data_IF_465069372957
#
_entry.id   IF_465069372957
#
_cell.length_a   1.000
_cell.length_b   1.000
_cell.length_c   1.000
_cell.angle_alpha   90.00
_cell.angle_beta   90.00
_cell.angle_gamma   90.00
#
_symmetry.space_group_name_H-M   'P 1'
#
loop_
_entity.id
_entity.type
_entity.pdbx_description
1 polymer ?
#
# COMPACT_ATOMS: atom_id res chain seq x y z
N UNK A 1 -22.28 20.14 -5.56
CA UNK A 1 -21.56 19.75 -6.61
C UNK A 1 -21.05 18.25 -6.40
N UNK A 2 -21.02 17.57 -7.10
CA UNK A 2 -20.21 16.21 -7.22
C UNK A 2 -18.75 16.45 -7.55
N UNK A 3 -17.85 16.50 -6.80
CA UNK A 3 -17.00 17.16 -7.60
C UNK A 3 -15.85 15.53 -6.98
N UNK A 4 -14.99 15.34 -8.16
CA UNK A 4 -14.28 13.92 -8.19
C UNK A 4 -13.02 14.61 -7.92
N UNK A 5 -12.33 13.69 -7.10
CA UNK A 5 -10.65 13.70 -6.39
C UNK A 5 -9.79 13.98 -7.56
N UNK A 6 -9.68 12.85 -8.75
CA UNK A 6 -9.10 13.71 -9.54
C UNK A 6 -9.46 14.56 -10.44
N UNK A 7 -10.64 15.37 -10.45
CA UNK A 7 -10.46 17.44 -10.49
C UNK A 7 -9.38 18.13 -10.01
N UNK A 8 -9.66 17.77 -8.90
CA UNK A 8 -8.67 18.20 -7.95
C UNK A 8 -7.55 18.05 -8.50
N UNK A 9 -6.66 16.94 -8.51
CA UNK A 9 -5.44 16.33 -8.43
C UNK A 9 -4.91 17.31 -10.21
N UNK A 10 -5.81 16.94 -11.09
CA UNK A 10 -5.74 17.96 -12.28
C UNK A 10 -5.53 18.97 -12.16
N UNK A 11 -6.30 19.82 -11.12
CA UNK A 11 -6.09 21.23 -11.34
C UNK A 11 -4.92 21.58 -10.62
N UNK A 12 -4.33 20.65 -9.77
CA UNK A 12 -3.32 20.95 -8.90
C UNK A 12 -1.95 20.71 -10.26
N UNK A 13 -2.14 19.29 -10.53
CA UNK A 13 -0.85 19.12 -11.51
C UNK A 13 -0.88 19.18 -13.03
N UNK A 14 -1.96 19.44 -13.53
CA UNK A 14 -2.30 19.94 -14.74
C UNK A 14 -2.07 18.87 -15.89
N UNK A 15 -2.28 17.54 -15.42
CA UNK A 15 -2.92 16.49 -16.27
C UNK A 15 -3.86 15.49 -15.46
N UNK A 16 -4.58 14.90 -16.38
CA UNK A 16 -5.54 13.74 -15.92
C UNK A 16 -5.42 12.78 -17.42
N UNK A 17 -5.89 11.50 -17.39
CA UNK A 17 -6.47 10.40 -15.98
C UNK A 17 -4.81 10.06 -15.19
N UNK A 18 -4.93 10.24 -13.68
CA UNK A 18 -4.21 9.86 -13.04
C UNK A 18 -4.76 8.14 -11.97
N UNK A 19 -6.09 8.06 -12.45
CA UNK A 19 -6.38 6.85 -11.53
C UNK A 19 -6.91 5.81 -12.79
N UNK A 20 -6.13 4.44 -13.13
CA UNK A 20 -6.49 3.49 -13.99
C UNK A 20 -7.28 3.07 -13.24
N UNK A 21 -8.84 2.78 -14.11
CA UNK A 21 -9.55 1.78 -14.29
C UNK A 21 -8.62 0.33 -14.17
N UNK A 22 -9.03 -0.50 -13.46
CA UNK A 22 -8.28 -1.63 -13.36
C UNK A 22 -8.43 -2.70 -14.69
N UNK A 23 -8.53 -3.77 -13.99
CA UNK A 23 -8.79 -4.67 -15.54
C UNK A 23 -10.70 -4.61 -15.49
N UNK A 24 -10.98 -3.78 -15.24
CA UNK A 24 -12.70 -3.25 -15.71
C UNK A 24 -12.52 -2.12 -16.68
N UNK A 25 -13.11 -2.03 -17.80
CA UNK A 25 -13.30 -0.75 -18.66
C UNK A 25 -14.36 0.29 -18.37
N UNK A 26 -15.38 0.30 -17.20
CA UNK A 26 -15.82 1.55 -16.30
C UNK A 26 -15.95 1.85 -15.09
N UNK A 27 -15.03 2.29 -14.41
CA UNK A 27 -15.05 3.03 -12.90
C UNK A 27 -15.40 3.86 -13.06
N UNK A 28 -16.66 4.99 -12.63
CA UNK A 28 -16.56 6.54 -12.38
C UNK A 28 -15.74 6.84 -11.41
N UNK A 29 -15.02 8.49 -12.04
CA UNK A 29 -14.09 9.28 -11.33
C UNK A 29 -14.32 9.11 -9.48
N UNK A 30 -13.10 8.71 -8.35
CA UNK A 30 -13.34 8.65 -7.16
C UNK A 30 -14.13 9.98 -6.59
N UNK A 31 -15.49 10.05 -5.89
CA UNK A 31 -16.17 11.03 -5.40
C UNK A 31 -15.97 11.47 -4.03
N UNK A 32 -15.88 12.19 -3.65
CA UNK A 32 -15.94 12.90 -2.31
C UNK A 32 -17.34 12.93 -1.83
N UNK A 33 -16.97 12.53 -1.36
CA UNK A 33 -18.71 12.72 0.21
C UNK A 33 -18.75 13.92 1.16
N UNK A 34 -19.42 14.45 1.14
CA UNK A 34 -19.78 15.64 1.81
C UNK A 34 -20.15 15.32 3.39
N UNK A 35 -20.50 15.56 4.41
CA UNK A 35 -20.36 14.94 5.32
C UNK A 35 -19.94 14.20 6.31
N UNK A 36 -18.95 13.98 5.76
CA UNK A 36 -17.66 12.66 6.12
C UNK A 36 -16.49 12.31 6.15
N UNK A 37 -15.09 12.23 6.76
CA UNK A 37 -13.83 12.14 6.13
C UNK A 37 -13.70 11.55 4.70
N UNK A 38 -13.28 12.04 3.85
CA UNK A 38 -12.53 11.30 2.90
C UNK A 38 -11.26 10.62 2.79
N UNK A 39 -11.16 9.27 2.56
CA UNK A 39 -9.30 8.25 2.79
C UNK A 39 -8.99 8.44 1.67
N UNK A 40 -7.67 8.57 1.41
CA UNK A 40 -6.96 8.14 0.59
C UNK A 40 -6.04 7.32 1.03
N UNK A 41 -5.71 6.11 0.87
CA UNK A 41 -5.10 5.04 1.26
C UNK A 41 -3.52 4.82 0.58
N UNK A 42 -2.89 5.63 1.18
CA UNK A 42 -1.54 5.67 0.57
C UNK A 42 -0.21 4.74 1.20
N UNK A 43 0.41 3.85 -0.02
CA UNK A 43 0.59 2.49 -0.03
C UNK A 43 2.28 2.78 -0.29
N UNK A 44 3.51 3.25 0.41
CA UNK A 44 4.65 3.77 0.28
C UNK A 44 5.22 2.16 -0.04
N UNK A 45 6.51 2.32 -1.06
CA UNK A 45 6.97 0.69 -0.85
C UNK A 45 8.74 0.89 -2.26
N UNK A 46 9.35 -0.14 -1.75
CA UNK A 46 10.21 -0.02 -2.56
C UNK A 46 9.93 -0.90 -3.86
N UNK A 47 8.57 -2.07 -3.83
CA UNK A 47 8.50 -2.29 -5.03
C UNK A 47 9.32 -3.22 -5.70
N UNK A 48 10.08 -3.93 -5.34
CA UNK A 48 11.55 -4.07 -6.47
C UNK A 48 11.84 -5.87 -6.17
N UNK A 49 10.68 -6.68 -7.10
CA UNK A 49 9.68 -6.10 -7.91
C UNK A 49 8.15 -5.92 -7.08
N UNK A 50 7.01 -5.58 -7.56
CA UNK A 50 5.53 -5.70 -6.77
C UNK A 50 5.73 -7.26 -6.87
N UNK A 51 4.75 -7.89 -5.88
CA UNK A 51 4.62 -9.32 -5.79
C UNK A 51 3.14 -9.10 -5.20
N UNK A 52 2.24 -10.24 -5.59
CA UNK A 52 1.09 -10.41 -5.16
C UNK A 52 0.67 -10.65 -3.68
N UNK A 53 1.54 -10.53 -2.59
CA UNK A 53 1.37 -10.28 -1.38
C UNK A 53 1.30 -8.69 -1.37
N UNK A 54 1.94 -7.70 -1.97
CA UNK A 54 1.22 -6.61 -2.09
C UNK A 54 0.27 -6.08 -2.49
N UNK A 55 0.08 -6.93 -3.81
CA UNK A 55 -1.74 -6.71 -4.03
C UNK A 55 -2.67 -6.91 -3.46
N UNK A 56 -2.71 -8.14 -2.39
CA UNK A 56 -3.55 -8.78 -1.87
C UNK A 56 -3.43 -7.93 -0.30
N UNK A 57 -2.47 -7.31 0.31
CA UNK A 57 -2.29 -6.29 1.56
C UNK A 57 -3.20 -5.23 1.20
N UNK A 58 -2.64 -4.50 -0.30
CA UNK A 58 -3.71 -3.48 -1.04
C UNK A 58 -5.46 -3.69 -0.48
N UNK A 59 -5.05 -4.79 -1.66
CA UNK A 59 -6.87 -5.13 -1.84
C UNK A 59 -7.71 -5.48 -0.90
N UNK A 60 -7.17 -6.25 0.13
CA UNK A 60 -7.51 -6.75 1.51
C UNK A 60 -8.23 -5.69 2.39
N UNK A 61 -6.71 -4.09 2.63
CA UNK A 61 -7.27 -3.80 3.59
C UNK A 61 -8.58 -2.36 2.82
N UNK A 62 -8.15 -1.96 1.47
CA UNK A 62 -8.96 -1.30 0.97
C UNK A 62 -10.67 -1.91 1.16
N UNK A 63 -10.70 -2.58 0.54
CA UNK A 63 -12.21 -3.55 0.62
C UNK A 63 -12.65 -3.84 1.95
N UNK A 64 -12.06 -4.20 2.81
CA UNK A 64 -12.49 -4.37 3.91
C UNK A 64 -12.74 -3.38 4.66
N UNK A 65 -11.95 -2.01 4.78
CA UNK A 65 -12.01 -1.05 5.37
C UNK A 65 -13.05 0.06 4.56
N UNK A 66 -13.37 0.03 3.22
CA UNK A 66 -14.17 0.82 2.67
C UNK A 66 -15.50 1.73 3.45
N UNK A 67 -16.15 0.25 3.95
CA UNK A 67 -17.47 0.94 4.35
C UNK A 67 -17.70 1.75 5.25
N UNK A 68 -16.44 1.46 6.49
CA UNK A 68 -16.36 2.14 7.48
C UNK A 68 -15.34 3.42 7.69
N UNK A 69 -14.02 3.68 6.89
CA UNK A 69 -12.92 4.04 6.67
C UNK A 69 -13.24 5.64 5.66
N UNK A 70 -14.17 4.63 4.94
CA UNK A 70 -14.76 5.77 3.32
C UNK A 70 -12.91 5.91 2.96
N UNK A 71 -12.28 4.94 2.46
CA UNK A 71 -11.50 4.81 1.32
C UNK A 71 -12.09 5.10 0.13
N UNK A 72 -11.92 6.06 -0.74
CA UNK A 72 -12.30 6.78 -1.92
C UNK A 72 -11.16 6.42 -3.43
N UNK A 73 -9.97 5.99 -2.56
CA UNK A 73 -8.87 5.89 -3.40
C UNK A 73 -7.49 5.59 -2.70
N UNK A 74 -6.54 4.91 -3.42
CA UNK A 74 -5.40 4.57 -3.16
C UNK A 74 -4.44 4.81 -3.98
N UNK A 75 -3.15 4.95 -3.52
CA UNK A 75 -1.90 5.93 -4.14
C UNK A 75 -0.81 4.54 -3.72
N UNK A 76 -0.64 3.92 -4.60
CA UNK A 76 0.34 2.95 -4.91
C UNK A 76 1.81 4.32 -5.08
N UNK A 77 2.73 4.18 -4.14
CA UNK A 77 3.91 5.01 -4.18
C UNK A 77 5.56 4.18 -3.85
N UNK A 78 5.82 3.63 -5.11
CA UNK A 78 7.14 3.51 -5.14
C UNK A 78 8.14 4.66 -4.85
N UNK A 79 9.00 4.58 -4.00
CA UNK A 79 10.06 5.75 -3.53
C UNK A 79 10.76 5.55 -4.34
N UNK A 80 11.73 6.44 -4.50
CA UNK A 80 12.83 6.88 -5.70
C UNK A 80 14.03 6.13 -5.56
N UNK A 81 15.01 5.61 -6.25
CA UNK A 81 15.80 5.09 -6.89
C UNK A 81 16.92 4.74 -5.58
N UNK A 82 17.33 6.39 -5.35
CA UNK A 82 18.51 6.19 -4.37
C UNK A 82 17.59 5.56 -2.70
N UNK A 83 16.60 5.97 -2.39
CA UNK A 83 16.33 5.03 -1.19
C UNK A 83 16.04 3.48 -1.53
N UNK A 84 15.82 2.76 -2.47
CA UNK A 84 16.10 1.43 -3.04
C UNK A 84 17.94 1.17 -3.17
N UNK A 85 18.00 1.75 -3.48
CA UNK A 85 19.86 1.78 -3.75
C UNK A 85 20.65 1.28 -2.08
N UNK A 86 20.34 2.47 -1.25
CA UNK A 86 20.94 2.45 0.10
C UNK A 86 19.99 1.60 1.12
N UNK A 87 18.75 0.60 0.74
CA UNK A 87 18.11 -0.49 1.27
C UNK A 87 18.88 -1.34 1.02
N UNK A 88 19.49 -1.32 -0.30
CA UNK A 88 20.23 -2.94 -0.75
C UNK A 88 21.75 -2.80 -0.62
N UNK A 89 22.03 -1.78 0.39
CA UNK A 89 23.41 -1.68 0.51
C UNK A 89 24.30 -3.06 0.45
N UNK A 90 24.09 -3.60 2.04
CA UNK A 90 24.20 -4.91 2.30
C UNK A 90 24.21 -5.98 1.41
N UNK A 91 23.52 -6.82 0.18
CA UNK A 91 23.13 -7.40 -0.59
C UNK A 91 24.17 -7.68 -1.52
N UNK A 92 24.63 -8.89 -1.51
CA UNK A 92 25.88 -9.08 -2.29
C UNK A 92 25.38 -8.89 -3.90
N UNK A 93 23.87 -9.33 -4.39
CA UNK A 93 23.78 -9.55 -5.72
C UNK A 93 22.72 -9.18 -6.09
N UNK A 94 22.25 -7.28 -5.57
CA UNK A 94 20.70 -7.26 -5.63
C UNK A 94 20.11 -6.41 -6.74
N UNK A 95 19.04 -7.28 -7.21
CA UNK A 95 17.80 -6.83 -8.24
C UNK A 95 17.96 -5.43 -7.94
N UNK A 96 17.74 -4.48 -8.83
CA UNK A 96 17.78 -3.05 -8.77
C UNK A 96 16.53 -2.62 -10.09
N UNK A 97 15.33 -3.08 -9.59
CA UNK A 97 14.83 -2.16 -10.68
C UNK A 97 14.12 -0.21 -10.75
N UNK A 98 14.66 0.13 -12.15
CA UNK A 98 14.53 1.96 -11.85
C UNK A 98 12.81 2.00 -11.52
N UNK A 99 12.51 3.34 -10.83
CA UNK A 99 11.39 3.50 -10.65
C UNK A 99 10.01 3.44 -11.94
N UNK A 100 10.52 3.82 -12.95
CA UNK A 100 9.67 3.72 -13.89
C UNK A 100 9.40 2.11 -14.57
N UNK A 101 10.15 1.27 -14.03
CA UNK A 101 10.42 -0.37 -14.13
C UNK A 101 9.29 -1.34 -13.09
N UNK A 102 9.25 -0.32 -11.84
CA UNK A 102 8.40 -0.67 -10.78
C UNK A 102 7.02 -0.65 -10.91
N UNK A 103 7.19 0.95 -11.49
CA UNK A 103 5.86 1.27 -11.67
C UNK A 103 4.59 0.82 -13.08
N UNK A 104 5.60 0.12 -14.04
CA UNK A 104 5.29 -0.64 -15.13
C UNK A 104 4.86 -1.39 -14.77
N UNK A 105 5.41 -2.53 -13.94
CA UNK A 105 4.80 -3.80 -13.10
C UNK A 105 3.81 -3.52 -12.41
N UNK A 106 3.16 -2.38 -11.67
CA UNK A 106 2.07 -1.82 -11.13
C UNK A 106 0.78 -1.85 -11.56
N UNK A 107 0.94 -1.47 -12.95
CA UNK A 107 -0.21 -0.88 -13.53
C UNK A 107 -1.02 -2.29 -14.04
N UNK A 108 -2.06 -1.91 -14.15
CA UNK A 108 -3.55 -2.80 -13.87
C UNK A 108 -3.87 -3.34 -12.91
N UNK A 109 -2.87 -3.55 -11.45
CA UNK A 109 -3.23 -4.41 -10.24
C UNK A 109 -3.51 -3.19 -9.65
N UNK A 110 -4.75 -3.88 -8.83
CA UNK A 110 -5.54 -2.72 -8.01
C UNK A 110 -6.55 -3.51 -7.24
N UNK A 111 -7.62 -3.15 -6.27
CA UNK A 111 -8.62 -3.17 -5.90
C UNK A 111 -9.95 -3.23 -6.73
N UNK A 112 -10.10 -3.70 -7.27
CA UNK A 112 -11.51 -3.84 -8.35
C UNK A 112 -12.42 -2.86 -8.22
N UNK A 113 -12.55 -2.54 -6.99
CA UNK A 113 -13.73 -1.45 -6.94
C UNK A 113 -12.67 0.25 -6.39
N UNK A 114 -11.55 0.27 -6.04
CA UNK A 114 -10.74 1.12 -5.98
C UNK A 114 -10.20 2.19 -6.71
N UNK A 115 -10.23 3.09 -7.04
CA UNK A 115 -9.08 3.75 -8.33
C UNK A 115 -7.64 4.42 -7.26
N UNK A 116 -6.99 2.96 -8.19
CA UNK A 116 -5.52 3.25 -8.18
C UNK A 116 -4.78 4.17 -8.68
N UNK A 117 -3.88 5.07 -7.87
CA UNK A 117 -2.80 5.88 -8.76
C UNK A 117 -1.62 5.16 -8.31
N UNK A 118 -1.16 4.53 -9.51
CA UNK A 118 0.09 4.30 -9.12
C UNK A 118 1.17 5.45 -9.64
N UNK A 119 1.97 6.50 -8.46
CA UNK A 119 2.60 7.79 -8.41
C UNK A 119 3.72 7.77 -9.30
N UNK A 120 3.52 8.39 -10.45
CA UNK A 120 4.83 8.11 -11.07
C UNK A 120 6.37 9.17 -11.44
N UNK A 121 5.98 10.13 -10.21
CA UNK A 121 6.86 11.52 -10.06
C UNK A 121 7.90 11.30 -8.99
N UNK A 122 9.01 12.08 -9.18
CA UNK A 122 9.87 11.82 -7.69
C UNK A 122 8.91 12.08 -6.28
N UNK A 123 9.64 11.41 -5.08
CA UNK A 123 8.72 11.34 -3.60
C UNK A 123 8.95 13.18 -3.40
N UNK A 124 10.04 13.75 -3.83
CA UNK A 124 10.19 15.45 -3.39
C UNK A 124 8.68 15.93 -3.85
N UNK A 125 8.60 15.40 -5.10
CA UNK A 125 7.15 16.73 -5.72
C UNK A 125 5.87 16.42 -5.06
N UNK A 126 5.84 14.96 -4.27
CA UNK A 126 4.11 14.66 -3.38
C UNK A 126 3.94 15.30 -2.28
N UNK A 127 5.29 15.71 -1.57
CA UNK A 127 4.66 17.23 -0.64
C UNK A 127 3.80 18.36 -0.95
N UNK A 128 4.42 18.90 -2.05
CA UNK A 128 3.73 20.16 -2.68
C UNK A 128 2.20 19.62 -2.96
N UNK A 129 2.06 18.54 -3.65
CA UNK A 129 0.59 18.13 -4.29
C UNK A 129 -0.06 17.55 -2.99
N UNK A 130 0.59 17.30 -2.11
CA UNK A 130 -0.45 16.43 -0.82
C UNK A 130 -1.08 17.64 0.19
N UNK A 131 -0.04 18.93 -0.02
CA UNK A 131 -0.44 20.33 1.01
C UNK A 131 -2.01 20.68 0.70
N UNK A 132 -1.29 21.42 -1.23
CA UNK A 132 -2.83 21.42 -1.96
C UNK A 132 -3.69 20.54 -2.15
N UNK A 133 -3.40 19.47 -2.26
CA UNK A 133 -4.74 18.59 -2.48
C UNK A 133 -6.12 19.22 -1.33
N UNK A 134 -5.52 18.53 -0.33
CA UNK A 134 -6.09 18.87 1.38
C UNK A 134 -6.43 20.28 1.54
N UNK A 135 -5.69 21.07 1.07
CA UNK A 135 -6.20 22.68 1.34
C UNK A 135 -7.26 23.42 0.73
N UNK A 136 -7.02 22.85 -0.69
CA UNK A 136 -8.09 22.66 -1.94
C UNK A 136 -9.31 21.86 -1.43
N UNK A 137 -9.35 20.90 -1.45
CA UNK A 137 -10.45 20.09 -0.59
C UNK A 137 -11.23 20.73 -0.04
N UNK A 138 -10.29 21.27 1.35
CA UNK A 138 -10.87 21.64 2.25
C UNK A 138 -11.53 22.91 2.08
N UNK A 139 -11.27 23.79 1.37
CA UNK A 139 -11.83 25.31 0.47
C UNK A 139 -13.25 24.71 0.39
N UNK A 140 -13.36 23.73 -0.33
CA UNK A 140 -14.52 23.75 -0.93
C UNK A 140 -15.73 22.61 -0.33
N UNK A 141 -14.78 22.44 1.33
CA UNK A 141 -15.88 22.18 2.19
C UNK A 141 -15.91 20.32 2.34
N UNK A 142 -15.04 19.96 1.83
CA UNK A 142 -15.06 18.18 2.29
C UNK A 142 -13.64 18.50 3.25
N UNK A 143 -14.02 17.25 3.38
CA UNK A 143 -12.55 16.55 4.43
C UNK A 143 -12.11 15.45 4.04
N UNK A 144 -10.22 15.66 3.88
CA UNK A 144 -9.64 14.66 2.90
C UNK A 144 -8.51 14.44 4.10
N UNK A 145 -8.39 12.88 3.95
CA UNK A 145 -7.09 12.47 5.21
C UNK A 145 -6.27 11.48 4.63
N UNK A 146 -5.05 11.01 4.78
CA UNK A 146 -4.24 9.93 4.41
C UNK A 146 -3.86 8.85 5.08
N UNK A 147 -3.91 8.00 4.84
CA UNK A 147 -3.92 6.96 5.66
C UNK A 147 -2.64 6.05 5.21
N UNK A 148 -1.34 5.65 5.89
CA UNK A 148 -0.73 5.30 5.25
C UNK A 148 -0.71 3.48 5.57
N UNK A 149 -0.55 3.15 4.19
CA UNK A 149 -0.87 0.97 4.61
C UNK A 149 0.95 0.80 4.93
N UNK A 150 0.86 -0.44 5.69
CA UNK A 150 2.12 -0.83 5.57
C UNK A 150 2.16 -2.15 5.31
N UNK A 151 3.28 -3.11 5.11
CA UNK A 151 3.37 -4.40 5.44
C UNK A 151 4.00 -4.84 6.69
N UNK A 152 3.73 -5.84 7.52
CA UNK A 152 3.58 -5.91 9.02
C UNK A 152 5.12 -6.05 9.68
N UNK A 153 6.50 -6.24 8.61
CA UNK A 153 7.48 -6.22 8.87
C UNK A 153 7.95 -4.40 9.76
N UNK A 154 7.20 -4.05 9.36
CA UNK A 154 7.57 -2.65 9.44
C UNK A 154 7.41 -1.72 11.49
N UNK A 155 6.79 -2.67 11.49
CA UNK A 155 5.91 -2.48 12.83
C UNK A 155 7.05 -2.92 14.28
N UNK A 156 7.86 -3.79 13.97
CA UNK A 156 9.14 -4.76 14.64
C UNK A 156 9.58 -3.48 15.30
N UNK A 157 9.84 -2.36 14.46
CA UNK A 157 11.23 -1.51 14.98
C UNK A 157 10.91 -0.22 15.12
N UNK A 158 9.33 -0.13 16.10
CA UNK A 158 8.57 1.35 16.35
C UNK A 158 8.95 2.03 17.56
N UNK A 159 10.24 2.90 17.63
CA UNK A 159 11.17 3.72 18.14
C UNK A 159 10.33 5.01 17.89
N UNK A 160 9.87 5.38 16.64
CA UNK A 160 8.48 6.26 16.11
C UNK A 160 7.01 5.87 15.31
N UNK A 161 6.38 6.74 15.40
CA UNK A 161 5.17 6.26 14.86
C UNK A 161 5.73 6.24 13.36
N UNK A 162 5.17 5.00 12.64
CA UNK A 162 5.81 4.84 11.22
C UNK A 162 5.12 5.36 10.06
N UNK A 163 4.20 6.18 10.37
CA UNK A 163 3.25 6.86 9.69
C UNK A 163 3.68 8.47 9.46
N UNK A 164 4.52 9.14 10.68
CA UNK A 164 4.97 10.29 10.78
C UNK A 164 5.77 10.92 9.68
N UNK A 165 6.76 9.92 9.16
CA UNK A 165 7.48 10.08 8.39
C UNK A 165 6.47 10.51 6.54
N UNK A 166 5.59 10.35 6.65
CA UNK A 166 4.23 10.71 5.36
C UNK A 166 3.62 11.90 5.50
N UNK A 167 3.79 12.31 6.87
CA UNK A 167 2.89 13.78 7.09
C UNK A 167 1.65 13.00 7.76
N UNK A 168 1.36 11.86 7.84
CA UNK A 168 -0.07 11.30 8.08
C UNK A 168 0.06 10.32 9.28
N UNK A 169 -1.04 10.76 10.21
CA UNK A 169 -1.85 10.20 11.38
C UNK A 169 -2.41 9.33 11.67
N UNK A 170 -2.54 8.17 10.72
CA UNK A 170 -2.85 7.15 10.40
C UNK A 170 -2.34 6.19 9.99
N UNK A 171 -2.20 4.80 10.46
CA UNK A 171 -1.66 4.00 9.52
C UNK A 171 -2.38 2.60 9.85
N UNK A 172 -2.26 1.79 8.68
CA UNK A 172 -2.83 0.43 9.06
C UNK A 172 -2.12 -0.50 8.20
N UNK A 173 -2.30 -1.57 8.66
CA UNK A 173 -1.62 -3.17 8.58
C UNK A 173 -2.41 -4.18 8.77
N UNK A 174 -1.78 -5.46 7.55
CA UNK A 174 -2.80 -6.63 8.13
C UNK A 174 -1.10 -8.09 8.06
N UNK A 175 -1.96 -9.39 8.31
CA UNK A 175 -1.48 -10.17 8.14
C UNK A 175 -1.15 -11.09 7.08
N UNK A 176 -2.82 -10.42 6.39
CA UNK A 176 -2.72 -11.17 4.71
C UNK A 176 -1.68 -11.32 4.01
N UNK A 177 -1.08 -10.56 4.03
CA UNK A 177 0.82 -10.68 2.88
C UNK A 177 1.62 -11.08 3.01
N UNK A 178 1.98 -11.23 5.02
CA UNK A 178 2.63 -12.13 5.78
C UNK A 178 2.35 -11.84 7.71
N UNK A 179 2.96 -12.83 8.13
CA UNK A 179 2.27 -12.88 9.42
C UNK A 179 2.97 -11.86 9.96
N UNK A 180 2.11 -11.21 10.65
CA UNK A 180 2.57 -9.63 11.65
C UNK A 180 3.49 -10.28 12.74
N UNK A 181 4.43 -9.60 13.04
CA UNK A 181 5.09 -9.96 14.19
C UNK A 181 4.66 -8.93 15.68
N UNK A 182 3.60 -8.31 15.52
CA UNK A 182 2.74 -8.17 17.15
C UNK A 182 1.69 -9.41 16.87
N UNK A 183 1.56 -10.34 16.27
CA UNK A 183 0.64 -11.37 16.53
C UNK A 183 1.31 -12.14 17.60
N UNK A 184 0.80 -12.34 18.50
CA UNK A 184 1.79 -12.90 19.59
C UNK A 184 1.16 -14.83 19.25
N UNK A 185 1.81 -15.41 18.98
CA UNK A 185 1.68 -17.19 18.28
C UNK A 185 1.12 -17.90 18.96
N UNK A 186 0.41 -17.85 19.75
CA UNK A 186 -1.43 -18.26 20.55
C UNK A 186 -2.06 -17.98 19.75
N UNK A 187 -3.13 -18.73 19.36
CA UNK A 187 -4.53 -18.59 18.52
C UNK A 187 -5.32 -18.84 19.88
N UNK A 188 -5.54 -17.67 21.03
CA UNK A 188 -6.28 -18.16 22.01
C UNK A 188 -7.32 -18.93 20.95
N UNK A 189 -8.15 -19.71 22.58
CA UNK A 189 -9.41 -21.11 21.98
C UNK A 189 -10.23 -20.22 21.75
N UNK A 190 -10.32 -18.67 21.34
CA UNK A 190 -11.76 -17.92 20.81
C UNK A 190 -11.65 -17.75 18.93
N UNK A 191 -12.39 -18.34 18.47
CA UNK A 191 -12.69 -18.08 17.17
C UNK A 191 -13.03 -16.12 16.58
N UNK A 192 -11.31 -15.93 16.02
CA UNK A 192 -11.93 -14.47 15.55
C UNK A 192 -10.64 -13.72 16.35
N UNK A 193 -10.04 -13.75 16.87
CA UNK A 193 -8.18 -13.22 18.06
C UNK A 193 -7.48 -13.65 17.66
N UNK A 194 -6.58 -12.57 16.41
CA UNK A 194 -5.33 -13.37 17.05
C UNK A 194 -4.61 -11.81 17.83
N UNK A 195 -3.98 -12.77 19.08
CA UNK A 195 -3.78 -11.77 19.80
C UNK A 195 -2.66 -10.64 19.47
N UNK A 196 -2.79 -9.71 19.38
CA UNK A 196 -1.94 -8.52 19.69
C UNK A 196 -0.41 -8.15 20.12
N UNK A 197 0.06 -7.67 20.29
CA UNK A 197 1.49 -7.60 21.26
C UNK A 197 1.12 -5.89 21.34
N UNK A 198 0.81 -5.61 22.93
CA UNK A 198 0.87 -4.05 23.34
C UNK A 198 1.82 -3.73 22.51
N UNK A 199 1.81 -2.79 22.66
CA UNK A 199 2.75 -1.48 21.95
C UNK A 199 3.18 -0.79 22.94
N UNK A 200 4.52 0.01 23.15
CA UNK A 200 4.69 0.60 24.69
C UNK A 200 4.38 1.46 24.62
N UNK A 201 4.37 2.73 23.55
CA UNK A 201 3.74 4.07 23.43
C UNK A 201 2.35 4.34 22.96
N UNK A 202 1.61 3.14 22.91
CA UNK A 202 -0.06 3.07 22.75
C UNK A 202 -1.24 2.36 23.78
N UNK A 203 -2.11 3.40 23.51
CA UNK A 203 -3.21 2.22 24.70
C UNK A 203 -3.36 1.25 24.43
N UNK A 204 -4.32 0.66 24.91
CA UNK A 204 -4.56 -0.72 24.55
C UNK A 204 -5.56 -0.84 23.29
N UNK A 205 -5.57 -2.03 22.58
CA UNK A 205 -5.83 -2.00 21.49
C UNK A 205 -7.50 -2.57 21.52
N UNK A 206 -8.22 -1.75 20.78
CA UNK A 206 -9.81 -1.58 20.66
C UNK A 206 -10.34 -2.39 19.93
N UNK A 207 -11.17 -3.28 19.98
CA UNK A 207 -12.00 -3.91 18.92
C UNK A 207 -13.13 -3.01 17.71
N UNK A 208 -12.51 -2.95 16.43
CA UNK A 208 -13.90 -2.40 15.49
C UNK A 208 -14.77 -3.53 14.96
N UNK A 209 -15.37 -2.54 14.14
CA UNK A 209 -16.01 -3.58 13.00
C UNK A 209 -15.44 -4.51 11.86
N UNK A 210 -14.16 -3.79 12.07
CA UNK A 210 -13.14 -4.60 10.45
C UNK A 210 -11.96 -5.08 10.92
N UNK A 211 -11.26 -4.88 12.41
CA UNK A 211 -10.03 -5.56 13.20
C UNK A 211 -10.51 -5.14 14.18
N UNK A 212 -8.88 -4.23 14.67
CA UNK A 212 -8.26 -3.94 16.09
C UNK A 212 -7.83 -2.34 15.66
N UNK A 213 -7.81 -1.38 16.79
CA UNK A 213 -7.16 -0.43 16.60
C UNK A 213 -6.66 0.47 17.79
N UNK A 214 -5.49 0.75 17.94
CA UNK A 214 -5.25 1.42 18.72
C UNK A 214 -4.24 2.86 18.91
N UNK A 215 -3.97 4.05 20.28
CA UNK A 215 -4.26 5.37 19.49
C UNK A 215 -3.11 5.12 20.78
N UNK A 216 -1.73 6.77 20.22
CA UNK A 216 -1.23 7.81 21.29
C UNK A 216 -1.54 8.64 20.82
N UNK A 217 -1.65 9.20 22.39
CA UNK A 217 -2.06 10.38 22.85
C UNK A 217 -0.64 11.64 22.37
N UNK A 218 -0.70 11.83 21.46
CA UNK A 218 0.21 12.84 20.70
C UNK A 218 -0.61 13.97 20.01
N UNK A 219 -0.23 14.97 20.17
CA UNK A 219 -1.05 16.18 19.28
C UNK A 219 -0.18 16.45 17.96
N UNK A 220 -0.85 16.13 16.62
CA UNK A 220 -2.25 15.34 16.72
C UNK A 220 -2.56 13.81 17.05
N UNK A 221 -3.61 13.50 17.61
CA UNK A 221 -3.84 11.70 18.15
C UNK A 221 -2.89 10.62 16.82
N UNK A 222 -2.30 9.99 16.91
CA UNK A 222 -1.14 8.79 16.18
C UNK A 222 -2.49 7.89 16.50
N UNK A 223 -2.97 7.44 15.26
CA UNK A 223 -3.31 5.98 15.04
C UNK A 223 -3.19 4.64 14.36
N UNK A 224 -3.25 3.60 14.78
CA UNK A 224 -2.98 1.93 14.20
C UNK A 224 -4.23 0.90 14.40
N UNK A 225 -4.21 0.70 13.25
CA UNK A 225 -5.37 -0.23 12.36
C UNK A 225 -4.49 -1.34 11.98
N UNK A 226 -4.79 -2.56 12.93
CA UNK A 226 -4.78 -3.85 12.40
C UNK A 226 -6.27 -4.47 11.67
N UNK A 227 -5.90 -4.94 10.45
CA UNK A 227 -6.84 -5.23 9.56
C UNK A 227 -6.69 -7.18 9.48
N UNK A 228 -7.59 -7.96 10.39
CA UNK A 228 -6.88 -9.37 10.43
C UNK A 228 -7.24 -10.14 8.99
N UNK A 229 -6.72 -10.81 8.29
CA UNK A 229 -6.83 -11.71 7.08
C UNK A 229 -8.17 -12.75 7.57
N UNK A 230 -8.91 -13.08 6.68
CA UNK A 230 -10.08 -13.78 6.88
C UNK A 230 -9.43 -15.12 6.69
N UNK A 231 -10.47 -16.26 7.56
CA UNK A 231 -9.90 -17.18 7.86
C UNK A 231 -9.86 -18.15 6.57
N UNK A 232 -10.78 -18.07 5.98
CA UNK A 232 -10.46 -18.56 4.40
C UNK A 232 -9.76 -18.31 3.22
N UNK A 233 -8.55 -17.43 3.44
CA UNK A 233 -7.97 -16.32 2.32
C UNK A 233 -6.74 -17.42 2.51
N UNK A 234 -6.25 -17.82 1.18
CA UNK A 234 -4.45 -18.98 1.88
C UNK A 234 -4.41 -17.74 0.42
N UNK A 235 -3.28 -16.62 1.55
CA UNK A 235 -2.42 -15.60 -0.03
C UNK A 235 -0.83 -16.64 0.08
N UNK A 236 -0.15 -16.40 -0.87
CA UNK A 236 1.19 -16.87 -1.39
C UNK A 236 1.98 -15.83 -0.25
N UNK A 237 2.62 -16.28 0.57
CA UNK A 237 4.11 -15.71 1.39
C UNK A 237 5.07 -15.56 0.07
N UNK A 238 4.85 -14.62 -0.55
CA UNK A 238 6.16 -14.39 -1.41
C UNK A 238 6.79 -13.11 -0.91
N UNK A 239 8.31 -13.45 -0.67
CA UNK A 239 9.17 -12.69 -0.61
C UNK A 239 9.97 -12.51 -1.60
N UNK A 240 10.67 -11.22 -1.69
CA UNK A 240 11.61 -10.80 -2.61
C UNK A 240 12.83 -12.07 -2.96
N UNK A 241 13.34 -12.48 -1.74
CA UNK A 241 14.34 -13.90 -2.06
C UNK A 241 14.07 -14.81 -2.80
N UNK A 242 12.69 -15.05 -2.79
CA UNK A 242 11.77 -15.77 -3.55
C UNK A 242 11.85 -16.12 -4.75
N UNK A 243 11.66 -14.74 -5.25
CA UNK A 243 11.54 -14.04 -6.69
C UNK A 243 13.22 -14.06 -7.14
N UNK A 244 13.83 -13.08 -6.17
CA UNK A 244 15.60 -13.57 -6.82
C UNK A 244 16.31 -15.19 -7.02
N UNK A 245 15.23 -15.96 -6.26
CA UNK A 245 15.52 -17.14 -6.44
C UNK A 245 15.05 -18.08 -7.98
N UNK A 246 14.02 -17.72 -8.51
CA UNK A 246 13.19 -18.17 -9.17
C UNK A 246 13.77 -17.47 -10.75
N UNK A 247 14.39 -16.21 -10.32
CA UNK A 247 14.76 -15.69 -11.56
C UNK A 247 16.68 -16.14 -11.94
N UNK A 248 17.26 -16.46 -10.76
CA UNK A 248 18.56 -16.96 -10.55
C UNK A 248 18.17 -18.38 -11.42
N UNK A 249 17.43 -19.24 -11.00
CA UNK A 249 17.12 -20.92 -10.86
C UNK A 249 16.76 -20.81 -12.13
N UNK A 250 16.10 -19.63 -13.04
CA UNK A 250 15.12 -19.86 -14.59
C UNK A 250 15.92 -20.68 -15.53
N UNK A 251 15.45 -21.73 -16.32
CA UNK A 251 15.86 -21.88 -17.52
C UNK A 251 15.63 -20.87 -18.86
N UNK A 252 16.03 -21.06 -20.02
CA UNK A 252 16.63 -20.06 -20.96
C UNK A 252 14.81 -20.33 -21.31
N UNK A 253 13.86 -19.01 -21.49
CA UNK A 253 12.81 -19.05 -22.00
C UNK A 253 11.88 -19.34 -21.12
N UNK A 254 12.12 -19.77 -19.89
CA UNK A 254 10.96 -20.08 -18.93
C UNK A 254 10.80 -19.16 -17.58
N UNK A 255 11.45 -18.04 -17.87
CA UNK A 255 11.45 -17.48 -16.94
C UNK A 255 10.21 -16.48 -16.47
N UNK A 256 9.10 -16.42 -17.72
CA UNK A 256 7.83 -15.92 -17.85
C UNK A 256 6.97 -17.28 -16.45
N UNK A 257 7.18 -17.79 -17.35
CA UNK A 257 6.32 -19.37 -16.28
C UNK A 257 6.82 -19.26 -15.26
N UNK A 258 8.15 -18.86 -14.58
CA UNK A 258 8.51 -19.41 -13.27
C UNK A 258 8.16 -18.24 -12.01
N UNK A 259 7.90 -17.06 -13.23
CA UNK A 259 7.89 -15.76 -12.10
C UNK A 259 5.84 -15.91 -11.52
N UNK A 260 5.22 -16.63 -12.86
CA UNK A 260 3.73 -17.08 -12.34
C UNK A 260 3.42 -16.75 -11.13
N UNK A 261 2.16 -16.22 -10.87
CA UNK A 261 1.81 -16.51 -9.23
C UNK A 261 2.61 -15.59 -7.99
N UNK A 262 4.05 -15.35 -8.94
CA UNK A 262 5.00 -14.89 -7.43
C UNK A 262 4.80 -13.07 -7.86
N UNK A 263 5.32 -12.56 -9.07
CA UNK A 263 4.92 -11.04 -9.05
C UNK A 263 4.13 -10.54 -9.73
N UNK A 264 3.45 -9.68 -9.84
CA UNK A 264 2.40 -8.72 -10.32
C UNK A 264 1.97 -8.91 -12.07
N UNK A 265 3.33 -8.43 -12.89
CA UNK A 265 3.28 -8.42 -14.14
C UNK A 265 4.66 -9.31 -14.89
N UNK A 266 4.56 -10.59 -14.74
CA UNK A 266 5.85 -11.93 -14.97
C UNK A 266 6.48 -11.58 -15.96
N UNK A 267 5.21 -11.42 -17.60
CA UNK A 267 5.83 -11.19 -18.90
C UNK A 267 6.49 -9.64 -18.81
N UNK A 268 6.22 -8.65 -18.07
CA UNK A 268 6.90 -7.33 -17.97
C UNK A 268 8.17 -7.51 -17.11
N UNK A 269 7.93 -8.22 -16.34
CA UNK A 269 9.21 -8.53 -15.99
C UNK A 269 10.49 -9.09 -16.39
N UNK A 270 10.08 -10.55 -17.05
CA UNK A 270 10.98 -11.20 -17.56
C UNK A 270 11.57 -10.47 -18.91
N UNK A 271 10.05 -9.59 -19.63
CA UNK A 271 10.66 -8.56 -20.68
C UNK A 271 12.06 -7.64 -20.10
N UNK A 272 11.82 -6.48 -18.89
CA UNK A 272 13.34 -6.51 -18.33
C UNK A 272 14.15 -7.06 -17.90
N UNK A 273 14.20 -7.98 -17.59
CA UNK A 273 15.69 -8.54 -17.13
C UNK A 273 16.28 -9.07 -18.56
N UNK A 274 15.10 -9.67 -19.69
CA UNK A 274 15.83 -9.92 -21.04
C UNK A 274 16.51 -8.45 -21.37
N UNK A 275 16.08 -7.85 -21.71
CA UNK A 275 16.68 -6.14 -21.86
C UNK A 275 18.62 -5.73 -21.26
N UNK A 276 18.58 -6.79 -20.03
CA UNK A 276 19.59 -6.13 -19.80
C UNK A 276 20.30 -7.87 -19.70
N UNK A 277 20.61 -8.11 -19.66
CA UNK A 277 21.51 -9.43 -20.46
C UNK A 277 22.22 -9.23 -21.88
#
# INVERSE_FOLDING_TARGET
>A
MTESLEDYIRRIQGYSPVFEPGRQTQIEAPQLQAGRVNRILFYPGSFNPPHVGHSALLQHVFKTSASHMNFIAAVVFPLDDEALVERLESDRNPLVLKKHERIRLWRGHGPAAGHVWVYDHPVSSWWQLHDRLIQDVARDGFKLEISVLFGPDNLSQLEEFPAQPWGCNECLFSDIGRDAVITSGHKDSSPGLTPLKQLDLYGPWERTVVGSLCRRDDDPPSTIHFIPKPDDQVVPQTSSSEIRRAIRNSLPGRLEIDLHGLVLNPDVLAEILARRR
#
